data_IF_503786026293
#
_entry.id   IF_503786026293
#
_cell.length_a   1.000
_cell.length_b   1.000
_cell.length_c   1.000
_cell.angle_alpha   90.00
_cell.angle_beta   90.00
_cell.angle_gamma   90.00
#
_symmetry.space_group_name_H-M   'P 1'
#
loop_
_entity.id
_entity.type
_entity.pdbx_description
1 polymer ?
#
# COMPACT_ATOMS: atom_id res chain seq x y z
N UNK A 1 -37.56 1.57 9.45
CA UNK A 1 -36.64 -0.06 8.90
C UNK A 1 -35.52 0.34 7.95
N UNK A 2 -34.43 0.24 8.21
CA UNK A 2 -33.54 0.93 7.50
C UNK A 2 -33.10 0.07 6.08
N UNK A 3 -33.77 0.15 5.25
CA UNK A 3 -33.31 -0.36 4.01
C UNK A 3 -31.66 -0.17 3.97
N UNK A 4 -30.69 -1.28 3.78
CA UNK A 4 -29.65 -1.11 3.01
C UNK A 4 -29.23 -0.79 1.77
N UNK A 5 -29.22 -0.15 1.11
CA UNK A 5 -28.76 -0.05 -0.55
C UNK A 5 -28.03 0.93 -0.78
N UNK A 6 -27.20 1.66 -0.01
CA UNK A 6 -25.96 2.81 -0.78
C UNK A 6 -25.05 3.28 -0.69
N UNK A 7 -24.34 1.70 -0.77
CA UNK A 7 -22.75 1.67 -1.07
C UNK A 7 -21.99 1.19 -2.78
N UNK A 8 -23.09 1.65 -3.36
CA UNK A 8 -22.40 1.54 -4.59
C UNK A 8 -21.66 2.99 -5.49
N UNK A 9 -20.26 2.51 -5.38
CA UNK A 9 -19.20 3.35 -5.51
C UNK A 9 -19.26 4.54 -5.07
N UNK A 10 -18.68 4.49 -3.71
CA UNK A 10 -17.94 5.73 -3.12
C UNK A 10 -16.39 5.41 -3.74
N UNK A 11 -16.14 5.98 -4.84
CA UNK A 11 -14.57 5.90 -5.29
C UNK A 11 -13.72 5.43 -4.25
N UNK A 12 -12.68 4.78 -4.30
CA UNK A 12 -11.23 4.15 -3.94
C UNK A 12 -10.78 5.88 -3.58
N UNK A 13 -10.79 6.93 -2.97
CA UNK A 13 -9.94 7.78 -3.39
C UNK A 13 -8.71 6.99 -2.83
N UNK A 14 -7.98 7.23 -3.63
CA UNK A 14 -6.78 6.82 -4.00
C UNK A 14 -6.16 6.82 -3.09
N UNK A 15 -5.25 5.39 -2.33
CA UNK A 15 -4.37 5.68 -1.23
C UNK A 15 -3.46 6.22 -1.99
N UNK A 16 -2.84 7.67 -1.40
CA UNK A 16 -2.28 8.06 -2.12
C UNK A 16 -0.73 7.91 -1.27
N UNK A 17 -0.83 7.06 -0.95
CA UNK A 17 0.23 6.54 0.10
C UNK A 17 0.23 4.72 0.00
N UNK A 18 1.37 4.40 -0.28
CA UNK A 18 2.10 2.97 -0.76
C UNK A 18 2.95 2.59 0.14
N UNK A 19 2.92 1.27 1.02
CA UNK A 19 3.54 0.57 1.80
C UNK A 19 4.39 -0.69 1.29
N UNK A 20 5.83 -0.74 1.33
CA UNK A 20 6.05 -2.01 1.05
C UNK A 20 6.51 -2.76 1.79
N UNK A 21 6.40 -4.15 1.56
CA UNK A 21 6.03 -5.26 2.23
C UNK A 21 7.01 -6.84 2.05
N UNK A 22 7.59 -7.38 2.67
CA UNK A 22 8.06 -8.68 2.85
C UNK A 22 7.93 -9.44 3.26
N UNK A 23 7.10 -9.16 4.86
CA UNK A 23 6.54 -10.10 5.98
C UNK A 23 5.44 -9.35 6.97
N UNK A 24 4.68 -10.01 7.64
CA UNK A 24 3.75 -9.82 8.17
C UNK A 24 3.49 -8.50 8.97
N UNK A 25 2.14 -7.33 8.57
CA UNK A 25 2.30 -6.08 8.73
C UNK A 25 1.93 -5.85 10.36
N UNK A 26 3.25 -5.68 10.85
CA UNK A 26 2.44 -5.29 12.68
C UNK A 26 2.33 -3.87 12.63
N UNK A 27 1.19 -3.12 12.80
CA UNK A 27 1.18 -1.65 12.96
C UNK A 27 -0.33 -1.77 11.76
N UNK A 28 -0.77 -2.32 11.12
CA UNK A 28 -1.52 -1.95 9.63
C UNK A 28 -2.74 -3.82 10.02
N UNK A 29 -3.96 -3.20 9.48
CA UNK A 29 -5.23 -3.97 9.69
C UNK A 29 -5.38 -4.12 7.89
N UNK A 30 -5.17 -5.55 7.65
CA UNK A 30 -5.70 -6.17 6.17
C UNK A 30 -7.27 -5.93 6.14
N UNK A 31 -7.16 -5.26 4.65
CA UNK A 31 -8.91 -4.83 4.70
C UNK A 31 -9.74 -5.92 3.39
N UNK A 32 -8.41 -6.41 2.77
CA UNK A 32 -8.98 -7.18 1.61
C UNK A 32 -7.57 -6.80 0.22
N UNK A 33 -7.75 -7.47 -0.42
CA UNK A 33 -6.63 -8.02 -2.02
C UNK A 33 -7.40 -7.08 -2.74
N UNK A 34 -6.26 -6.08 -3.30
CA UNK A 34 -6.88 -5.05 -4.49
C UNK A 34 -6.35 -5.64 -5.97
N UNK A 35 -5.05 -5.87 -6.14
CA UNK A 35 -4.67 -6.57 -7.11
C UNK A 35 -3.44 -7.84 -7.05
N UNK A 36 -3.19 -9.24 -7.61
CA UNK A 36 -2.54 -9.77 -7.91
C UNK A 36 -2.03 -9.58 -9.34
N UNK A 37 -0.32 -9.68 -9.51
CA UNK A 37 0.54 -9.67 -10.41
C UNK A 37 1.50 -10.56 -10.61
N UNK A 38 1.73 -11.13 -11.50
CA UNK A 38 3.28 -12.54 -11.35
C UNK A 38 4.32 -11.79 -10.24
N UNK A 39 4.70 -10.75 -9.70
CA UNK A 39 5.59 -10.49 -9.06
C UNK A 39 5.26 -9.88 -7.67
N UNK A 40 3.81 -9.48 -7.56
CA UNK A 40 3.73 -8.86 -6.30
C UNK A 40 2.07 -9.25 -6.15
N UNK A 41 1.64 -8.42 -4.65
CA UNK A 41 0.89 -8.52 -4.38
C UNK A 41 0.25 -7.22 -3.86
N UNK A 42 -1.06 -6.52 -4.02
CA UNK A 42 -1.83 -5.44 -3.57
C UNK A 42 -2.85 -5.75 -2.82
N UNK A 43 -2.74 -5.59 -1.38
CA UNK A 43 -3.54 -5.03 -0.54
C UNK A 43 -3.85 -3.95 0.03
N UNK A 44 -5.04 -3.48 0.56
CA UNK A 44 -5.46 -2.26 0.95
C UNK A 44 -5.80 -2.71 2.37
N UNK A 45 -5.05 -1.45 3.29
CA UNK A 45 -4.82 -1.68 4.51
C UNK A 45 -4.92 -0.72 5.22
N UNK A 46 -5.55 -0.99 6.42
CA UNK A 46 -5.41 0.63 7.31
C UNK A 46 -4.37 0.62 8.22
N UNK A 47 -3.57 1.92 8.55
CA UNK A 47 -2.42 2.19 9.44
C UNK A 47 -3.31 1.86 11.03
N UNK A 48 -3.23 1.59 11.87
CA UNK A 48 -3.46 1.28 13.54
C UNK A 48 -3.71 2.50 14.47
N UNK A 49 -2.13 3.05 13.63
CA UNK A 49 -2.37 4.51 14.47
C UNK A 49 -3.14 5.76 14.40
N UNK A 50 -2.73 6.00 12.59
CA UNK A 50 -3.69 7.09 12.39
C UNK A 50 -4.99 7.09 11.64
N UNK A 51 -5.66 5.84 11.49
CA UNK A 51 -6.94 4.98 11.06
C UNK A 51 -6.74 5.18 9.35
N UNK A 52 -5.57 5.58 8.72
CA UNK A 52 -5.79 5.98 7.41
C UNK A 52 -5.78 4.75 6.34
N UNK A 53 -6.04 4.94 5.48
CA UNK A 53 -6.06 3.69 3.92
C UNK A 53 -4.95 3.86 2.98
N UNK A 54 -3.75 2.65 3.46
CA UNK A 54 -3.06 2.60 2.29
C UNK A 54 -3.06 1.09 1.26
N UNK A 55 -2.10 1.23 0.13
CA UNK A 55 -2.40 0.41 -0.74
C UNK A 55 -0.80 -0.56 0.34
N UNK A 56 -1.07 -1.61 0.42
CA UNK A 56 0.31 -2.42 0.78
C UNK A 56 0.69 -3.35 -0.61
N UNK A 57 1.60 -3.16 -1.44
CA UNK A 57 2.71 -3.86 -1.99
C UNK A 57 3.09 -4.69 -1.77
N UNK A 58 3.08 -6.33 -1.66
CA UNK A 58 3.69 -7.48 -1.17
C UNK A 58 4.45 -7.37 -2.42
N UNK A 59 5.87 -7.64 -2.55
CA UNK A 59 6.69 -8.44 -3.69
C UNK A 59 6.84 -9.97 -3.00
N UNK A 60 6.86 -10.83 -4.20
CA UNK A 60 6.72 -12.45 -3.84
C UNK A 60 8.67 -12.93 -3.88
N UNK A 61 9.14 -11.75 -4.43
CA UNK A 61 10.87 -12.12 -3.69
C UNK A 61 11.11 -11.65 -2.62
N UNK A 62 11.78 -12.47 -1.46
CA UNK A 62 12.12 -12.11 -0.36
C UNK A 62 13.54 -11.25 -0.51
N UNK A 63 13.48 -10.16 0.41
CA UNK A 63 14.63 -9.34 0.44
C UNK A 63 15.30 -9.15 1.87
N UNK A 64 16.52 -9.31 2.04
CA UNK A 64 17.63 -9.44 3.34
C UNK A 64 17.45 -8.12 4.46
N UNK A 65 17.66 -7.35 3.66
CA UNK A 65 17.72 -5.76 4.14
C UNK A 65 16.51 -4.57 3.27
N UNK A 66 16.37 -3.51 4.35
CA UNK A 66 15.65 -2.32 3.63
C UNK A 66 16.36 -1.84 2.29
N UNK A 67 17.74 -2.00 2.53
CA UNK A 67 18.73 -1.34 1.49
C UNK A 67 18.36 -2.03 0.28
N UNK A 68 18.40 -3.32 0.22
CA UNK A 68 17.96 -4.09 -0.75
C UNK A 68 16.64 -3.49 -1.56
N UNK A 69 15.41 -3.50 -0.64
CA UNK A 69 14.26 -2.85 -1.10
C UNK A 69 14.15 -1.41 -1.81
N UNK A 70 15.36 -0.46 -0.63
CA UNK A 70 15.81 0.68 -1.15
C UNK A 70 16.13 0.89 -2.71
N UNK A 71 17.08 0.15 -2.94
CA UNK A 71 17.72 -0.58 -4.33
C UNK A 71 16.93 -0.84 -5.50
N UNK A 72 15.79 -1.20 -5.48
CA UNK A 72 14.94 -1.08 -6.00
C UNK A 72 14.31 -0.29 -7.54
N UNK A 73 14.14 0.14 -8.71
CA UNK A 73 13.77 1.15 -9.50
C UNK A 73 12.73 1.94 -9.15
N UNK A 74 11.72 0.91 -8.85
CA UNK A 74 10.34 1.54 -8.06
C UNK A 74 10.27 2.34 -7.11
N UNK A 75 10.79 1.92 -6.30
CA UNK A 75 11.14 2.50 -4.74
C UNK A 75 11.64 4.05 -5.16
N UNK A 76 13.34 3.34 -6.07
CA UNK A 76 13.94 4.71 -5.97
C UNK A 76 13.27 5.76 -6.92
N UNK A 77 12.27 5.68 -7.20
CA UNK A 77 11.82 6.43 -8.66
C UNK A 77 10.09 6.91 -7.05
N UNK A 78 10.06 6.55 -6.45
CA UNK A 78 9.25 7.13 -5.97
C UNK A 78 9.93 7.94 -5.02
N UNK A 79 10.87 7.55 -4.24
CA UNK A 79 11.35 8.45 -3.33
C UNK A 79 11.90 10.03 -3.88
N UNK A 80 11.89 9.85 -5.27
CA UNK A 80 12.93 10.92 -5.86
C UNK A 80 11.20 11.72 -6.81
N UNK A 81 10.24 11.48 -6.79
CA UNK A 81 9.18 12.03 -6.76
C UNK A 81 8.95 13.18 -5.93
N UNK A 82 8.49 14.32 -6.38
CA UNK A 82 8.30 15.57 -5.17
C UNK A 82 6.48 14.96 -4.99
N UNK A 83 6.08 14.94 -3.56
CA UNK A 83 5.45 14.91 -3.17
C UNK A 83 3.67 16.24 -4.24
N UNK A 84 2.98 15.34 -4.57
CA UNK A 84 1.50 15.57 -5.17
C UNK A 84 0.32 14.63 -5.19
N UNK A 85 -0.32 15.61 -5.06
CA UNK A 85 -2.00 15.07 -4.97
C UNK A 85 -2.66 14.01 -5.90
N UNK A 86 -1.98 14.05 -7.21
CA UNK A 86 -2.29 12.99 -8.04
C UNK A 86 -1.08 12.19 -8.51
N UNK A 87 -0.24 12.15 -7.70
CA UNK A 87 1.11 11.03 -7.37
C UNK A 87 0.79 10.20 -6.15
N UNK A 88 1.03 8.76 -6.26
CA UNK A 88 0.68 8.10 -4.94
C UNK A 88 2.22 8.01 -4.94
N UNK A 89 2.48 8.39 -3.67
CA UNK A 89 3.34 8.51 -2.64
C UNK A 89 4.29 7.18 -1.93
N UNK A 90 5.47 7.22 -1.80
CA UNK A 90 5.76 5.94 -0.59
C UNK A 90 5.51 6.59 0.57
N UNK A 91 4.90 5.61 1.47
CA UNK A 91 4.60 6.57 2.86
C UNK A 91 5.86 5.65 3.78
N UNK A 92 6.20 4.34 3.29
CA UNK A 92 6.91 3.48 4.44
C UNK A 92 7.12 2.52 3.55
N UNK A 93 8.31 1.56 3.96
CA UNK A 93 8.96 0.16 3.94
C UNK A 93 9.04 -0.25 4.71
N UNK A 94 8.61 -1.77 5.05
CA UNK A 94 8.51 -2.78 5.74
C UNK A 94 8.91 -4.13 5.20
N UNK A 95 9.79 -4.42 5.80
CA UNK A 95 10.56 -5.89 5.39
C UNK A 95 9.82 -7.20 6.21
#
# INVERSE_FOLDING_TARGET
MIRTNEYFALPFKEPSLMVYQSRKTIGYRILGKKGEGSFAEVMACQNLTDGQLYACKTLKRHFVSVEQALGLTEVRALRRLRPHVNVVQLHDIIL
#
